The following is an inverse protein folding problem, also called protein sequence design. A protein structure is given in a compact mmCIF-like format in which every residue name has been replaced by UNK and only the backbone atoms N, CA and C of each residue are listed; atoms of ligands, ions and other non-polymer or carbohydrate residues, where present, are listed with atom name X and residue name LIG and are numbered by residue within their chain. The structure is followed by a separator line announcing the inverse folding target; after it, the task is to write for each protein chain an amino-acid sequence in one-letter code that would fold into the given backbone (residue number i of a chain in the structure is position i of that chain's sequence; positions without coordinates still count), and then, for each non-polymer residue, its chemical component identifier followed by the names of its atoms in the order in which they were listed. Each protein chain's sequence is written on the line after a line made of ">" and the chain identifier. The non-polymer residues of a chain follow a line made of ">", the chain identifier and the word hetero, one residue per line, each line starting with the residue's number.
data_IF_131689029748
#
_entry.id   IF_131689029748
#
_cell.length_a   1.000
_cell.length_b   1.000
_cell.length_c   1.000
_cell.angle_alpha   90.00
_cell.angle_beta   90.00
_cell.angle_gamma   90.00
#
_symmetry.space_group_name_H-M   'P 1'
#
loop_
_entity.id
_entity.type
_entity.pdbx_description
1 polymer ?
#
# COMPACT_ATOMS: atom_id res chain seq x y z
N UNK A 1 2.73 58.19 -22.46
CA UNK A 1 4.15 57.90 -22.66
C UNK A 1 4.38 57.37 -21.25
N UNK A 2 3.92 56.19 -20.60
CA UNK A 2 4.89 55.12 -19.82
C UNK A 2 3.85 54.21 -19.71
N UNK A 3 4.00 53.05 -20.00
CA UNK A 3 3.90 51.66 -20.29
C UNK A 3 3.94 50.64 -18.88
N UNK A 4 2.95 49.96 -18.52
CA UNK A 4 3.19 48.55 -18.06
C UNK A 4 3.69 48.79 -16.36
N UNK A 5 3.65 47.81 -15.41
CA UNK A 5 3.41 46.39 -15.40
C UNK A 5 2.72 45.78 -14.13
N UNK A 6 1.65 45.00 -13.83
CA UNK A 6 1.20 44.51 -12.59
C UNK A 6 1.23 42.69 -12.88
N UNK A 7 2.45 42.34 -12.16
CA UNK A 7 2.54 40.70 -12.23
C UNK A 7 1.15 39.77 -11.18
N UNK A 8 0.62 39.03 -12.06
CA UNK A 8 -0.06 38.17 -11.42
C UNK A 8 0.52 37.01 -10.72
N UNK A 9 -0.62 36.58 -9.93
CA UNK A 9 0.15 35.09 -9.06
C UNK A 9 0.50 34.07 -9.94
N UNK A 10 1.68 33.54 -8.97
CA UNK A 10 1.88 32.00 -9.09
C UNK A 10 0.96 30.80 -8.32
N UNK A 11 -0.26 30.26 -9.15
CA UNK A 11 -0.70 29.41 -8.76
C UNK A 11 -0.19 27.96 -9.76
N UNK A 12 0.84 27.54 -8.65
CA UNK A 12 1.43 25.94 -8.84
C UNK A 12 0.11 24.97 -8.75
N UNK A 13 -0.22 24.40 -10.14
CA UNK A 13 -1.06 23.88 -10.83
C UNK A 13 -0.04 22.42 -10.85
N UNK A 14 -0.57 21.73 -9.46
CA UNK A 14 -0.46 20.20 -9.57
C UNK A 14 -1.24 19.33 -10.33
N UNK A 15 -1.26 19.23 -12.07
CA UNK A 15 -2.16 18.49 -13.08
C UNK A 15 -1.29 17.16 -13.22
N UNK A 16 -1.35 16.64 -12.67
CA UNK A 16 -1.37 14.77 -12.95
C UNK A 16 -2.69 14.07 -13.09
N UNK A 17 -3.66 14.44 -14.40
CA UNK A 17 -4.96 13.61 -14.83
C UNK A 17 -4.76 12.82 -15.65
N UNK A 18 -5.84 11.84 -15.87
CA UNK A 18 -5.76 11.00 -16.83
C UNK A 18 -5.48 9.71 -17.13
N UNK A 19 -6.09 8.36 -16.32
CA UNK A 19 -7.40 8.02 -16.87
C UNK A 19 -6.83 6.23 -18.13
N UNK A 20 -7.25 5.44 -17.62
CA UNK A 20 -7.51 4.25 -18.34
C UNK A 20 -8.59 3.32 -17.93
N UNK A 21 -9.54 3.82 -18.66
CA UNK A 21 -10.99 2.39 -18.82
C UNK A 21 -10.77 2.01 -19.70
N UNK A 22 -11.25 1.09 -20.22
CA UNK A 22 -11.30 -0.03 -21.23
C UNK A 22 -10.13 -1.38 -21.11
N UNK A 23 -10.83 -1.99 -21.43
CA UNK A 23 -12.21 -3.41 -21.30
C UNK A 23 -11.84 -4.24 -21.63
N UNK A 24 -12.61 -5.43 -21.33
CA UNK A 24 -12.98 -6.79 -22.25
C UNK A 24 -12.61 -8.09 -21.88
N UNK A 25 -13.95 -8.91 -22.03
CA UNK A 25 -14.30 -10.47 -21.68
C UNK A 25 -13.93 -11.64 -22.68
N UNK A 26 -14.32 -12.69 -22.12
CA UNK A 26 -14.25 -14.05 -22.35
C UNK A 26 -13.56 -14.83 -22.64
N UNK A 27 -13.42 -16.32 -21.84
CA UNK A 27 -12.42 -17.00 -21.69
C UNK A 27 -11.87 -18.26 -23.39
N UNK A 28 -11.03 -18.91 -22.94
CA UNK A 28 -11.75 -20.51 -23.12
C UNK A 28 -10.78 -21.05 -22.06
N UNK A 29 -11.92 -22.04 -21.79
CA UNK A 29 -10.72 -23.58 -20.84
C UNK A 29 -10.14 -24.43 -22.07
N UNK A 30 -8.98 -24.88 -21.72
CA UNK A 30 -8.33 -25.49 -22.12
C UNK A 30 -7.57 -26.25 -21.22
N UNK A 31 -7.81 -28.11 -21.74
CA UNK A 31 -7.48 -29.04 -21.18
C UNK A 31 -5.92 -29.27 -21.53
N UNK A 32 -5.30 -30.28 -19.73
CA UNK A 32 -3.66 -30.49 -20.10
C UNK A 32 -3.72 -31.43 -21.24
N UNK A 33 -2.93 -31.32 -21.80
CA UNK A 33 -2.30 -32.87 -22.87
C UNK A 33 -0.66 -32.70 -22.59
N UNK A 34 -0.29 -33.79 -22.23
CA UNK A 34 0.81 -34.15 -22.27
C UNK A 34 1.95 -33.85 -23.15
N UNK A 35 3.46 -33.81 -22.47
CA UNK A 35 4.40 -32.86 -22.93
C UNK A 35 5.67 -34.06 -23.19
N UNK A 36 6.21 -33.77 -24.61
CA UNK A 36 7.18 -34.75 -25.09
C UNK A 36 8.21 -33.86 -25.34
N UNK A 37 9.52 -34.58 -25.23
CA UNK A 37 10.89 -33.95 -24.62
C UNK A 37 11.31 -33.39 -26.35
N UNK A 38 11.54 -31.66 -25.94
CA UNK A 38 11.87 -30.89 -26.53
C UNK A 38 13.76 -30.82 -27.03
N UNK A 39 14.11 -30.75 -28.23
CA UNK A 39 15.35 -30.35 -28.78
C UNK A 39 15.62 -28.85 -28.18
N UNK A 40 17.40 -28.66 -27.86
CA UNK A 40 17.71 -27.47 -27.58
C UNK A 40 17.86 -26.08 -28.22
N UNK A 41 16.44 -25.27 -27.84
CA UNK A 41 16.53 -24.17 -28.92
C UNK A 41 17.54 -22.61 -28.64
N UNK A 42 17.70 -21.81 -29.18
CA UNK A 42 19.02 -21.09 -29.56
C UNK A 42 18.50 -19.82 -28.39
N UNK A 43 19.32 -19.32 -27.88
CA UNK A 43 18.75 -18.13 -26.81
C UNK A 43 18.48 -16.70 -27.48
N UNK A 44 16.80 -16.95 -27.61
CA UNK A 44 16.40 -15.35 -27.73
C UNK A 44 15.22 -15.91 -27.17
N UNK A 45 14.80 -14.57 -26.23
CA UNK A 45 13.60 -14.43 -25.16
C UNK A 45 13.13 -15.41 -24.53
N UNK A 46 13.42 -15.71 -23.37
CA UNK A 46 13.04 -16.17 -22.28
C UNK A 46 11.06 -15.98 -22.22
N UNK A 47 10.74 -17.43 -22.10
CA UNK A 47 9.20 -17.04 -22.55
C UNK A 47 8.76 -16.46 -20.96
N UNK A 48 7.72 -15.02 -21.74
CA UNK A 48 7.37 -14.35 -20.59
C UNK A 48 6.67 -14.98 -19.32
N UNK A 49 7.18 -14.96 -18.45
CA UNK A 49 6.05 -15.48 -17.69
C UNK A 49 4.55 -15.17 -18.02
N UNK A 50 3.30 -16.22 -17.93
CA UNK A 50 1.92 -15.54 -18.11
C UNK A 50 1.92 -15.15 -16.50
N UNK A 51 2.25 -15.52 -15.59
CA UNK A 51 2.00 -15.30 -14.34
C UNK A 51 2.20 -13.71 -13.59
N UNK A 52 3.59 -13.30 -14.62
CA UNK A 52 4.30 -11.97 -14.24
C UNK A 52 4.67 -11.09 -15.56
N UNK A 53 3.26 -10.69 -15.93
CA UNK A 53 3.54 -9.85 -17.36
C UNK A 53 4.24 -9.27 -17.22
N UNK A 54 4.98 -8.67 -16.04
CA UNK A 54 5.89 -7.05 -16.12
C UNK A 54 7.23 -7.58 -15.42
N UNK A 55 7.60 -8.75 -15.87
CA UNK A 55 8.64 -9.31 -14.81
C UNK A 55 9.84 -8.27 -14.89
N UNK A 56 10.44 -8.23 -16.52
CA UNK A 56 11.21 -7.23 -16.82
C UNK A 56 11.71 -5.82 -15.91
N UNK A 57 10.06 -5.40 -16.15
CA UNK A 57 10.09 -3.81 -15.08
C UNK A 57 10.25 -4.34 -13.79
N UNK A 58 9.33 -5.03 -13.17
CA UNK A 58 9.76 -5.82 -11.40
C UNK A 58 10.86 -5.87 -11.10
N UNK A 59 11.78 -7.02 -11.81
CA UNK A 59 13.27 -7.02 -11.66
C UNK A 59 14.04 -6.14 -11.45
N UNK A 60 14.04 -4.92 -12.76
CA UNK A 60 14.27 -3.62 -12.19
C UNK A 60 14.60 -3.13 -11.29
N UNK A 61 13.39 -2.37 -11.08
CA UNK A 61 12.89 -2.00 -10.00
C UNK A 61 12.71 -2.25 -8.72
N UNK A 62 12.82 -4.17 -8.57
CA UNK A 62 12.95 -4.30 -7.24
C UNK A 62 15.13 -4.05 -7.04
N UNK A 63 15.83 -4.01 -8.36
CA UNK A 63 17.23 -3.87 -7.47
C UNK A 63 17.24 -2.66 -7.14
N UNK A 64 16.57 -1.54 -8.17
CA UNK A 64 16.84 0.05 -7.34
C UNK A 64 15.64 -0.23 -5.98
N UNK A 65 15.10 -0.36 -5.58
CA UNK A 65 14.54 -0.24 -4.35
C UNK A 65 15.66 -0.90 -3.37
N UNK A 66 16.07 -2.53 -3.53
CA UNK A 66 17.63 -2.60 -2.86
C UNK A 66 18.45 -2.07 -2.61
N UNK A 67 18.71 -0.75 -3.97
CA UNK A 67 20.21 -0.18 -3.86
C UNK A 67 19.40 0.80 -3.11
N UNK A 68 18.66 1.94 -2.61
CA UNK A 68 18.19 2.58 -1.78
C UNK A 68 17.82 1.85 -0.93
N UNK A 69 17.60 0.97 -0.52
CA UNK A 69 17.45 0.33 0.71
C UNK A 69 18.90 0.15 2.02
N UNK A 70 19.61 -0.20 0.60
CA UNK A 70 20.84 -0.44 1.13
C UNK A 70 21.65 0.47 1.60
N UNK A 71 21.86 1.44 0.74
CA UNK A 71 22.62 2.51 1.16
C UNK A 71 22.15 4.06 1.67
N UNK A 72 20.71 4.14 1.49
CA UNK A 72 20.07 5.21 2.20
C UNK A 72 19.29 4.92 3.14
N UNK A 73 18.23 4.36 2.60
CA UNK A 73 16.67 3.94 4.19
C UNK A 73 17.71 3.33 5.25
N UNK A 74 18.13 2.28 4.98
CA UNK A 74 18.55 1.14 6.21
C UNK A 74 19.84 1.85 7.15
N UNK A 75 20.74 2.38 6.94
CA UNK A 75 21.20 3.50 7.26
C UNK A 75 20.69 4.30 7.92
N UNK A 76 19.65 5.24 7.49
CA UNK A 76 18.73 6.25 8.09
C UNK A 76 18.19 5.59 9.65
N UNK A 77 17.16 4.39 9.01
CA UNK A 77 16.75 3.73 10.07
C UNK A 77 17.39 3.11 11.62
N UNK A 78 18.43 2.85 10.36
CA UNK A 78 19.25 2.18 11.81
C UNK A 78 20.09 3.18 13.02
N UNK A 79 20.34 4.62 11.93
CA UNK A 79 20.40 6.28 12.67
C UNK A 79 18.85 6.08 13.87
N UNK A 80 18.48 6.28 13.24
CA UNK A 80 16.78 6.38 14.17
C UNK A 80 16.77 5.85 14.94
N UNK A 81 16.93 4.94 15.16
CA UNK A 81 16.79 3.58 15.89
C UNK A 81 17.90 3.48 17.15
N UNK A 82 19.25 4.23 16.71
CA UNK A 82 20.17 4.10 17.52
C UNK A 82 19.95 5.11 18.57
N UNK A 83 19.48 6.22 17.79
CA UNK A 83 19.78 8.01 18.99
C UNK A 83 18.10 8.04 19.19
N UNK A 84 16.73 7.42 18.87
CA UNK A 84 15.63 7.74 19.71
C UNK A 84 15.37 6.27 20.83
N UNK A 85 14.95 6.38 21.60
CA UNK A 85 14.72 5.65 23.20
C UNK A 85 13.59 4.91 22.53
N UNK A 86 13.17 3.41 22.81
CA UNK A 86 12.56 2.63 22.40
C UNK A 86 10.92 3.04 23.14
N UNK A 87 11.10 3.67 24.00
CA UNK A 87 9.35 4.20 24.42
C UNK A 87 9.10 5.11 23.89
N UNK A 88 10.03 5.86 23.15
CA UNK A 88 9.23 7.45 22.43
C UNK A 88 8.87 6.79 20.71
N UNK A 89 10.15 5.84 19.79
CA UNK A 89 9.59 5.38 19.11
C UNK A 89 8.08 4.56 19.02
N UNK A 90 7.92 4.06 20.37
CA UNK A 90 6.66 2.85 20.34
C UNK A 90 5.87 4.25 20.54
N UNK A 91 6.00 4.95 20.90
CA UNK A 91 4.55 6.12 21.42
C UNK A 91 4.25 6.38 20.25
N UNK A 92 5.68 6.95 19.20
CA UNK A 92 4.91 7.70 17.71
C UNK A 92 4.29 6.42 17.03
N UNK A 93 4.98 5.13 17.00
CA UNK A 93 3.88 3.91 16.33
C UNK A 93 2.70 4.04 16.86
N UNK A 94 2.47 3.62 17.97
CA UNK A 94 0.69 3.77 18.49
C UNK A 94 0.20 4.96 18.22
N UNK A 95 0.69 6.56 18.45
CA UNK A 95 0.20 7.37 17.74
C UNK A 95 -0.51 7.46 16.53
N UNK A 96 0.30 6.41 15.55
CA UNK A 96 0.13 6.58 14.18
C UNK A 96 -1.02 5.42 13.80
N UNK A 97 -1.20 4.20 14.51
CA UNK A 97 -1.38 2.84 14.32
C UNK A 97 -2.68 3.33 14.35
N UNK A 98 -3.24 4.40 16.30
CA UNK A 98 -3.92 4.68 16.66
C UNK A 98 -5.16 5.55 15.78
N UNK A 99 -4.59 6.27 14.85
CA UNK A 99 -4.87 7.43 13.48
C UNK A 99 -5.81 6.61 12.47
N UNK A 100 -4.99 5.32 12.26
CA UNK A 100 -4.92 4.30 11.76
C UNK A 100 -6.53 3.18 11.75
N UNK A 101 -7.06 3.49 12.93
CA UNK A 101 -8.13 2.95 13.34
C UNK A 101 -9.59 3.33 12.84
N UNK A 102 -9.45 4.65 12.46
CA UNK A 102 -10.11 5.19 12.09
C UNK A 102 -10.85 5.17 10.01
N UNK A 103 -9.41 4.48 9.61
CA UNK A 103 -9.36 4.08 8.53
C UNK A 103 -9.91 2.23 8.10
N UNK A 104 -9.40 1.79 9.37
CA UNK A 104 -9.60 0.07 9.71
C UNK A 104 -10.97 0.22 9.58
N UNK A 105 -11.92 1.40 10.55
CA UNK A 105 -13.43 1.31 10.99
C UNK A 105 -14.21 1.33 9.71
N UNK A 106 -13.23 2.34 8.82
CA UNK A 106 -14.44 2.94 7.64
C UNK A 106 -13.91 1.85 6.51
N UNK A 107 -13.11 0.91 6.36
CA UNK A 107 -13.06 -0.15 5.72
C UNK A 107 -13.88 -1.22 6.05
N UNK A 108 -13.67 -1.61 7.30
CA UNK A 108 -14.58 -2.33 7.45
C UNK A 108 -16.13 -2.32 7.78
N UNK A 109 -16.74 -1.39 7.55
CA UNK A 109 -18.33 -1.20 7.34
C UNK A 109 -18.05 -1.14 6.15
N UNK A 110 -17.48 -0.79 5.50
CA UNK A 110 -17.58 -0.87 3.53
C UNK A 110 -17.52 -2.25 3.10
N UNK A 111 -16.67 -2.65 3.92
CA UNK A 111 -17.27 -4.20 3.57
C UNK A 111 -17.80 -5.34 4.49
N UNK A 112 -18.79 -5.10 5.26
CA UNK A 112 -19.51 -5.24 6.19
C UNK A 112 -19.34 -6.40 6.92
N UNK A 113 -18.36 -5.87 7.68
CA UNK A 113 -17.22 -6.68 8.78
C UNK A 113 -17.61 -6.10 9.98
N UNK A 114 -18.97 -6.33 10.52
CA UNK A 114 -18.83 -5.65 11.62
C UNK A 114 -18.12 -6.01 13.03
N UNK A 115 -17.71 -7.11 13.15
CA UNK A 115 -16.92 -7.34 14.23
C UNK A 115 -15.41 -6.55 14.31
N UNK A 116 -14.93 -6.25 12.77
CA UNK A 116 -14.01 -5.70 12.68
C UNK A 116 -14.01 -4.12 13.00
N UNK A 117 -15.27 -3.62 12.48
CA UNK A 117 -15.30 -2.11 12.72
C UNK A 117 -15.89 -2.07 14.45
N UNK A 118 -16.08 -3.34 15.29
CA UNK A 118 -16.62 -2.75 16.24
C UNK A 118 -14.52 -2.67 17.09
N UNK A 119 -13.92 -3.49 16.59
CA UNK A 119 -12.67 -3.63 17.57
C UNK A 119 -12.09 -2.85 16.91
N UNK A 120 -12.16 -1.21 15.71
CA UNK A 120 -11.04 -0.49 15.55
C UNK A 120 -11.81 0.79 15.74
N UNK A 121 -13.29 0.88 16.10
CA UNK A 121 -13.66 1.99 17.10
C UNK A 121 -13.32 1.78 18.81
N UNK A 122 -13.51 0.11 19.08
CA UNK A 122 -12.60 0.08 20.57
C UNK A 122 -11.59 0.64 20.77
N UNK A 123 -10.74 -0.46 20.05
CA UNK A 123 -9.29 0.62 19.61
C UNK A 123 -8.65 1.78 19.88
N UNK A 124 -9.94 2.37 18.70
CA UNK A 124 -9.30 4.03 18.78
C UNK A 124 -9.92 4.61 20.03
N UNK A 125 -11.34 4.29 20.61
CA UNK A 125 -11.64 4.99 22.12
C UNK A 125 -10.56 4.54 23.21
N UNK A 126 -10.12 3.48 23.09
CA UNK A 126 -9.50 2.97 24.34
C UNK A 126 -8.13 3.72 24.45
N UNK A 127 -7.64 3.57 23.45
CA UNK A 127 -6.41 4.35 23.25
C UNK A 127 -6.43 5.98 22.88
N UNK A 128 -7.53 6.23 22.82
CA UNK A 128 -7.26 8.09 22.45
C UNK A 128 -7.85 8.28 24.37
N UNK A 129 -8.42 7.65 24.80
CA UNK A 129 -9.06 7.98 26.01
C UNK A 129 -8.32 7.68 27.41
N UNK A 130 -7.95 6.34 27.74
CA UNK A 130 -6.85 6.12 28.33
C UNK A 130 -5.83 5.90 28.19
N UNK A 131 -5.20 5.90 26.63
CA UNK A 131 -3.66 5.47 26.12
C UNK A 131 -3.41 6.92 25.54
N UNK A 132 -3.69 7.75 26.20
CA UNK A 132 -2.96 9.61 26.29
C UNK A 132 -3.41 9.66 24.90
N UNK A 133 -3.87 9.70 24.23
CA UNK A 133 -4.13 10.65 22.95
C UNK A 133 -3.74 9.36 21.81
N UNK A 134 -3.54 7.94 21.93
CA UNK A 134 -3.20 6.86 20.99
C UNK A 134 -1.19 6.31 21.45
N UNK A 135 -0.58 7.04 22.32
CA UNK A 135 0.82 7.03 22.76
C UNK A 135 0.85 5.80 23.54
N UNK A 136 -0.55 4.69 24.30
CA UNK A 136 -0.13 3.36 24.84
C UNK A 136 -1.10 2.95 24.09
N UNK A 137 -1.05 1.47 24.09
CA UNK A 137 -1.89 0.60 22.94
C UNK A 137 -2.33 0.29 24.72
N UNK A 138 -3.35 0.32 25.33
CA UNK A 138 -3.95 0.01 26.27
C UNK A 138 -5.48 -0.90 25.58
N UNK A 139 -5.27 -0.93 24.40
CA UNK A 139 -6.62 -1.69 23.69
C UNK A 139 -6.39 -3.21 23.51
N UNK A 140 -4.78 -3.04 23.51
CA UNK A 140 -4.39 -4.59 23.14
C UNK A 140 -4.30 -5.35 24.44
N UNK A 141 -3.94 -4.57 25.82
CA UNK A 141 -4.26 -5.32 26.40
C UNK A 141 -5.65 -5.43 27.28
N UNK A 142 -6.51 -5.34 26.76
CA UNK A 142 -7.97 -5.17 26.79
C UNK A 142 -8.27 -6.52 25.91
N UNK A 143 -7.49 -6.95 25.05
CA UNK A 143 -7.65 -8.11 24.31
C UNK A 143 -8.45 -7.82 23.15
N UNK A 144 -8.16 -6.62 22.44
CA UNK A 144 -8.96 -6.29 21.25
C UNK A 144 -7.65 -5.85 20.39
N UNK A 145 -7.39 -7.45 19.68
CA UNK A 145 -6.50 -7.85 18.23
C UNK A 145 -6.94 -6.38 17.30
N UNK A 146 -5.53 -6.10 16.52
CA UNK A 146 -5.77 -5.08 15.68
C UNK A 146 -5.84 -5.72 14.49
N UNK A 147 -6.95 -5.30 13.52
CA UNK A 147 -7.40 -5.77 12.13
C UNK A 147 -7.33 -4.79 11.30
N UNK A 148 -6.00 -4.39 10.67
CA UNK A 148 -5.73 -3.71 9.59
C UNK A 148 -6.61 -3.61 7.99
N UNK A 149 -7.75 -2.58 7.71
CA UNK A 149 -8.15 -2.87 6.64
C UNK A 149 -8.27 -1.37 5.91
N UNK A 150 -7.62 -1.81 4.81
CA UNK A 150 -7.43 -0.41 3.75
C UNK A 150 -8.99 -0.98 2.38
N UNK A 151 -8.56 0.17 1.85
CA UNK A 151 -9.84 0.50 0.21
C UNK A 151 -9.49 -0.36 -0.66
N UNK A 152 -8.00 -0.90 -0.62
CA UNK A 152 -7.71 -1.66 -1.73
C UNK A 152 -8.61 -3.19 -1.16
N UNK A 153 -8.68 -3.77 -0.46
CA UNK A 153 -8.95 -4.92 0.39
C UNK A 153 -10.85 -4.54 0.17
N UNK A 154 -11.27 -3.28 0.67
CA UNK A 154 -12.77 -3.20 0.42
C UNK A 154 -12.77 -3.46 -1.74
N UNK A 155 -12.17 -2.89 -1.99
CA UNK A 155 -12.78 -2.79 -3.67
C UNK A 155 -12.57 -4.02 -3.98
N UNK A 156 -11.34 -5.01 -3.04
CA UNK A 156 -11.70 -6.98 -3.74
C UNK A 156 -12.60 -7.32 -3.08
N UNK A 157 -13.43 -6.91 -1.77
CA UNK A 157 -14.63 -7.53 -1.39
C UNK A 157 -15.68 -7.55 -2.14
N UNK A 158 -15.33 -6.25 -2.84
CA UNK A 158 -16.61 -5.83 -3.70
C UNK A 158 -16.75 -6.39 -5.08
N UNK A 159 -15.59 -7.49 -5.51
CA UNK A 159 -15.20 -7.74 -6.44
C UNK A 159 -14.21 -7.43 -7.55
N UNK A 160 -13.63 -6.39 -7.31
CA UNK A 160 -12.02 -6.04 -7.54
C UNK A 160 -11.53 -6.86 -7.54
N UNK A 161 -10.86 -7.07 -8.72
CA UNK A 161 -9.93 -8.34 -9.04
C UNK A 161 -8.43 -7.24 -8.58
N UNK A 162 -7.09 -7.92 -8.43
CA UNK A 162 -6.11 -7.45 -8.06
C UNK A 162 -5.41 -6.78 -8.83
N UNK A 163 -5.27 -7.21 -10.37
CA UNK A 163 -4.94 -7.18 -11.66
C UNK A 163 -2.96 -7.87 -11.06
N UNK A 164 -2.19 -7.78 -12.26
CA UNK A 164 -1.39 -8.14 -12.36
C UNK A 164 -0.05 -7.43 -11.28
N UNK A 165 1.04 -8.29 -11.03
CA UNK A 165 2.27 -8.05 -10.20
C UNK A 165 2.91 -6.67 -10.71
N UNK A 166 2.64 -5.64 -9.58
CA UNK A 166 3.94 -4.72 -10.46
C UNK A 166 4.59 -3.98 -9.20
N UNK A 167 5.70 -4.14 -9.36
CA UNK A 167 6.91 -3.78 -8.69
C UNK A 167 7.11 -1.75 -8.71
N UNK A 168 6.89 -1.36 -7.91
CA UNK A 168 6.70 0.17 -8.04
C UNK A 168 7.94 0.73 -7.01
N UNK A 169 8.91 2.05 -7.55
CA UNK A 169 10.18 2.38 -7.18
C UNK A 169 9.67 3.35 -5.78
N UNK A 170 10.40 2.74 -4.94
CA UNK A 170 10.09 3.04 -3.03
C UNK A 170 9.19 2.36 -2.32
N UNK A 171 8.09 2.46 -3.42
CA UNK A 171 6.47 2.16 -2.34
C UNK A 171 6.74 0.35 -2.35
N UNK A 172 7.39 -0.40 -3.32
CA UNK A 172 7.47 -1.98 -3.62
C UNK A 172 6.51 -2.80 -4.42
N UNK A 173 6.36 -4.31 -3.69
CA UNK A 173 5.36 -4.84 -4.24
C UNK A 173 3.95 -3.97 -4.44
N UNK A 174 3.02 -4.22 -5.34
CA UNK A 174 1.93 -3.74 -5.52
C UNK A 174 0.83 -4.90 -6.51
N UNK A 175 -0.28 -4.19 -6.50
CA UNK A 175 -0.88 -4.09 -7.48
C UNK A 175 -1.82 -3.31 -8.34
N UNK A 176 -2.76 -3.41 -9.16
CA UNK A 176 -3.56 -1.99 -10.06
C UNK A 176 -4.40 -2.03 -8.62
N UNK A 177 -5.51 -2.36 -8.05
CA UNK A 177 -6.40 -2.46 -6.78
C UNK A 177 -5.28 -2.31 -5.60
N UNK A 178 -4.73 -2.54 -5.19
CA UNK A 178 -3.74 -1.30 -4.38
C UNK A 178 -3.08 -0.63 -4.02
N UNK A 179 -3.15 0.34 -5.54
CA UNK A 179 -2.76 0.90 -6.27
C UNK A 179 -3.80 2.48 -6.13
N UNK A 180 -4.83 1.64 -6.43
CA UNK A 180 -5.92 2.65 -6.33
C UNK A 180 -6.18 2.81 -5.17
N UNK A 181 -6.83 1.48 -4.17
CA UNK A 181 -6.71 1.68 -2.95
C UNK A 181 -5.75 2.54 -2.18
N UNK A 182 -4.48 2.74 -2.01
CA UNK A 182 -3.88 3.47 -1.43
C UNK A 182 -3.93 5.11 -1.73
N UNK A 183 -4.42 5.29 -2.97
CA UNK A 183 -4.80 6.72 -3.63
C UNK A 183 -5.72 7.10 -3.12
N UNK A 184 -6.69 6.45 -2.50
CA UNK A 184 -7.59 6.87 -1.89
C UNK A 184 -7.65 6.46 -1.11
N UNK A 185 -6.74 6.07 -0.07
CA UNK A 185 -6.65 5.95 1.20
C UNK A 185 -5.96 7.35 1.82
N UNK A 186 -4.83 7.58 1.34
CA UNK A 186 -4.10 8.71 1.29
C UNK A 186 -4.77 9.97 1.09
N UNK A 187 -5.63 10.28 0.50
CA UNK A 187 -6.24 11.25 -0.13
C UNK A 187 -7.50 11.41 0.87
N UNK A 188 -8.28 10.45 1.73
CA UNK A 188 -9.21 10.59 3.15
C UNK A 188 -8.41 10.39 4.26
N UNK A 189 -7.19 9.84 4.52
CA UNK A 189 -6.60 9.35 5.59
C UNK A 189 -5.22 9.71 5.31
N UNK A 190 -4.55 10.67 5.52
CA UNK A 190 -3.35 10.91 5.08
C UNK A 190 -1.68 10.55 5.37
N UNK A 191 -1.85 9.16 6.51
CA UNK A 191 -1.43 8.59 7.32
C UNK A 191 -0.69 7.52 6.22
N UNK A 192 0.45 7.54 6.24
CA UNK A 192 1.28 6.46 5.44
C UNK A 192 1.82 5.73 5.99
N UNK A 193 1.92 5.43 6.97
CA UNK A 193 2.60 4.23 8.14
C UNK A 193 2.32 3.26 8.09
N UNK A 194 1.33 2.92 7.96
CA UNK A 194 1.25 1.32 7.60
C UNK A 194 1.53 1.02 5.93
N UNK A 195 1.96 1.33 5.37
CA UNK A 195 2.02 1.14 3.73
C UNK A 195 3.29 0.86 4.05
N UNK A 196 4.15 1.46 4.82
CA UNK A 196 5.54 0.64 5.09
C UNK A 196 5.91 -0.64 5.72
N UNK A 197 5.24 -1.47 6.43
CA UNK A 197 5.01 -2.28 7.40
C UNK A 197 3.95 -3.80 7.04
N UNK A 198 3.29 -3.55 5.57
CA UNK A 198 2.31 -4.50 5.47
C UNK A 198 3.03 -5.15 3.81
N UNK A 199 4.11 -6.08 3.94
CA UNK A 199 4.59 -6.51 2.70
C UNK A 199 3.67 -8.27 2.98
N UNK A 200 3.01 -8.44 3.81
CA UNK A 200 2.59 -10.18 4.08
C UNK A 200 1.18 -10.47 3.43
N UNK A 201 0.50 -9.22 2.71
CA UNK A 201 -0.69 -9.36 2.31
C UNK A 201 -1.43 -8.96 0.74
N UNK A 202 0.10 -9.73 0.31
CA UNK A 202 -0.68 -9.29 -1.23
C UNK A 202 -1.10 -10.48 -2.40
N UNK A 203 -1.74 -11.37 -1.34
CA UNK A 203 -2.34 -12.43 -2.45
C UNK A 203 -3.28 -12.90 -1.80
#
# INVERSE_FOLDING_TARGET
>A
MMTHYLPRGRRLAISFAAAFIVAMSAGPTIAQTKQEPVPPVPESAAPTNSQDPYENWNRKVYRFNDTIDRWALRPVAKTYRTFVPDLIDRAITNFFNNLTEVRNFTNSVLQLKGESAIVAVGRFTYNTVLGLGGLIDVATALGLPERPEDFGQTLGYWGAGSGPYLMLPLLGPSSPRHLSGLGADVFVFPSPWNEVESPDNYY
#
